data_IF_302700894316
#
_entry.id   IF_302700894316
#
_cell.length_a   1.000
_cell.length_b   1.000
_cell.length_c   1.000
_cell.angle_alpha   90.00
_cell.angle_beta   90.00
_cell.angle_gamma   90.00
#
_symmetry.space_group_name_H-M   'P 1'
#
loop_
_entity.id
_entity.type
_entity.pdbx_description
1 polymer ?
#
# COMPACT_ATOMS: atom_id res chain seq x y z
N UNK A 1 -23.74 -6.54 11.85
CA UNK A 1 -22.89 -8.01 12.42
C UNK A 1 -21.66 -7.44 12.24
N UNK A 2 -20.83 -7.68 13.56
CA UNK A 2 -19.69 -7.10 14.14
C UNK A 2 -18.56 -7.86 13.15
N UNK A 3 -18.03 -7.78 12.51
CA UNK A 3 -16.91 -8.53 11.76
C UNK A 3 -15.99 -8.45 13.10
N UNK A 4 -15.54 -9.45 13.68
CA UNK A 4 -14.31 -9.02 14.36
C UNK A 4 -13.16 -9.15 14.31
N UNK A 5 -12.65 -9.27 14.60
CA UNK A 5 -10.62 -9.39 14.78
C UNK A 5 -10.24 -10.20 14.68
N UNK A 6 -11.07 -11.64 15.03
CA UNK A 6 -10.62 -12.99 14.81
C UNK A 6 -11.12 -13.53 13.14
N UNK A 7 -11.85 -12.83 12.29
CA UNK A 7 -12.07 -13.05 10.92
C UNK A 7 -10.78 -12.79 10.18
N UNK A 8 -10.29 -11.50 10.67
CA UNK A 8 -9.00 -11.00 10.33
C UNK A 8 -8.29 -12.05 10.19
N UNK A 9 -7.73 -12.36 11.37
CA UNK A 9 -6.59 -13.43 11.61
C UNK A 9 -6.96 -14.73 11.23
N UNK A 10 -8.24 -15.23 10.84
CA UNK A 10 -8.49 -16.51 10.32
C UNK A 10 -8.26 -16.71 8.18
N UNK A 11 -8.22 -15.46 8.37
CA UNK A 11 -7.93 -15.12 7.07
C UNK A 11 -6.63 -15.24 6.14
N UNK A 12 -5.84 -15.29 7.09
CA UNK A 12 -4.42 -15.40 7.14
C UNK A 12 -3.66 -16.41 7.66
N UNK A 13 -4.35 -17.15 8.65
CA UNK A 13 -4.06 -18.49 9.02
C UNK A 13 -4.48 -19.61 7.33
N UNK A 14 -4.96 -19.76 6.56
CA UNK A 14 -4.88 -19.91 5.68
C UNK A 14 -3.58 -19.97 4.67
N UNK A 15 -2.59 -20.94 4.56
CA UNK A 15 -1.58 -21.11 3.59
C UNK A 15 -1.24 -20.72 2.10
N UNK A 16 -2.71 -20.64 1.77
CA UNK A 16 -3.24 -19.78 0.52
C UNK A 16 -2.84 -18.28 0.31
N UNK A 17 -3.11 -17.70 1.62
CA UNK A 17 -2.85 -16.22 1.75
C UNK A 17 -1.28 -16.21 1.86
N UNK A 18 -0.58 -16.87 2.52
CA UNK A 18 0.99 -16.83 2.71
C UNK A 18 1.12 -17.19 1.59
N UNK A 19 0.88 -18.00 0.61
CA UNK A 19 1.30 -18.15 -0.18
C UNK A 19 1.47 -17.44 -1.96
N UNK A 20 0.43 -16.66 -1.72
CA UNK A 20 0.38 -15.20 -2.78
C UNK A 20 1.25 -14.25 -1.86
N UNK A 21 1.49 -14.37 -0.84
CA UNK A 21 2.49 -13.28 -0.67
C UNK A 21 3.80 -13.88 -0.72
N UNK A 22 4.15 -14.77 -0.56
CA UNK A 22 5.65 -15.77 -1.04
C UNK A 22 5.85 -15.36 -2.37
N UNK A 23 5.16 -15.20 -3.27
CA UNK A 23 5.10 -15.82 -4.66
C UNK A 23 5.06 -14.12 -5.23
N UNK A 24 4.78 -12.84 -4.24
CA UNK A 24 5.22 -11.81 -4.60
C UNK A 24 6.62 -11.20 -4.78
N UNK A 25 7.22 -11.57 -5.83
CA UNK A 25 8.56 -11.42 -5.60
C UNK A 25 9.45 -10.04 -5.36
N UNK A 26 8.54 -9.04 -6.01
CA UNK A 26 8.90 -7.73 -5.88
C UNK A 26 9.05 -7.04 -4.30
N UNK A 27 7.80 -8.01 -3.89
CA UNK A 27 7.79 -7.11 -2.48
C UNK A 27 8.69 -8.04 -1.56
N UNK A 28 9.15 -9.25 -1.91
CA UNK A 28 9.70 -10.25 -0.88
C UNK A 28 11.64 -9.97 -1.16
N UNK A 29 11.44 -9.67 -2.73
CA UNK A 29 13.25 -8.78 -2.32
C UNK A 29 13.40 -7.81 -2.20
N UNK A 30 12.46 -6.59 -2.17
CA UNK A 30 12.71 -5.33 -1.44
C UNK A 30 13.06 -5.78 -0.34
N UNK A 31 12.07 -6.12 0.55
CA UNK A 31 13.02 -6.92 1.94
C UNK A 31 13.98 -7.49 2.33
N UNK A 32 14.13 -8.78 1.79
CA UNK A 32 15.34 -8.83 1.11
C UNK A 32 16.46 -8.25 1.25
N UNK A 33 16.47 -6.97 0.23
CA UNK A 33 17.28 -6.65 -0.55
C UNK A 33 17.78 -5.66 0.61
N UNK A 34 16.96 -4.53 1.14
CA UNK A 34 16.70 -3.72 2.26
C UNK A 34 17.61 -4.35 3.34
N UNK A 35 16.98 -5.34 3.91
CA UNK A 35 17.57 -5.91 5.40
C UNK A 35 18.94 -5.97 4.95
N UNK A 36 19.56 -6.85 3.65
CA UNK A 36 20.99 -6.96 3.41
C UNK A 36 22.09 -5.79 2.90
N UNK A 37 20.75 -4.54 2.35
CA UNK A 37 21.83 -3.46 2.03
C UNK A 37 22.19 -2.47 3.67
N UNK A 38 21.19 -2.87 4.66
CA UNK A 38 21.60 -2.00 6.18
C UNK A 38 22.21 -3.69 6.98
N UNK A 39 22.98 -4.26 6.65
CA UNK A 39 23.69 -5.52 7.37
C UNK A 39 25.09 -4.85 8.25
N UNK A 40 25.23 -3.82 7.71
CA UNK A 40 26.39 -3.24 8.92
C UNK A 40 25.73 -2.21 10.07
N UNK A 41 24.42 -1.79 9.93
CA UNK A 41 23.74 -1.25 11.03
C UNK A 41 23.08 -2.47 11.55
N UNK A 42 22.82 -3.95 11.26
CA UNK A 42 22.16 -4.51 11.62
C UNK A 42 22.79 -5.42 12.30
N UNK A 43 24.40 -5.42 12.33
CA UNK A 43 24.99 -6.22 12.90
C UNK A 43 25.33 -6.07 14.71
N UNK A 44 24.84 -7.30 15.18
CA UNK A 44 24.88 -7.36 16.66
C UNK A 44 23.33 -6.54 17.53
N UNK A 45 22.37 -6.36 16.57
CA UNK A 45 21.69 -5.71 16.86
C UNK A 45 20.36 -6.47 17.09
N UNK A 46 19.41 -5.60 17.79
CA UNK A 46 18.27 -6.72 18.26
C UNK A 46 17.22 -6.13 17.25
N UNK A 47 16.09 -7.10 16.46
CA UNK A 47 15.53 -7.14 15.44
C UNK A 47 14.08 -7.22 16.31
N UNK A 48 12.83 -6.23 15.83
CA UNK A 48 11.27 -6.93 16.07
C UNK A 48 10.84 -7.12 14.92
N UNK A 49 10.15 -8.43 14.45
CA UNK A 49 9.19 -8.92 13.36
C UNK A 49 7.98 -8.68 13.74
N UNK A 50 7.21 -7.49 13.19
CA UNK A 50 5.43 -7.26 13.81
C UNK A 50 4.64 -8.21 12.51
N UNK A 51 3.74 -9.28 12.84
CA UNK A 51 3.18 -10.18 11.79
C UNK A 51 4.09 -11.21 11.23
N UNK A 52 5.06 -11.49 11.77
CA UNK A 52 5.92 -12.49 10.74
C UNK A 52 5.57 -13.39 10.27
N UNK A 53 4.22 -13.87 10.38
CA UNK A 53 3.49 -14.62 9.42
C UNK A 53 4.42 -16.02 9.34
N UNK A 54 5.25 -16.40 8.25
CA UNK A 54 5.75 -17.54 7.94
C UNK A 54 7.42 -17.72 8.91
N UNK A 55 7.80 -16.33 9.20
CA UNK A 55 9.07 -15.95 9.77
C UNK A 55 10.02 -15.28 8.70
N UNK A 56 9.72 -15.38 7.17
CA UNK A 56 10.49 -15.19 6.40
C UNK A 56 11.65 -13.69 6.48
N UNK A 57 10.84 -12.72 6.91
CA UNK A 57 11.73 -11.52 7.10
C UNK A 57 12.52 -11.56 8.26
N UNK A 58 12.12 -12.29 9.55
CA UNK A 58 12.73 -12.49 10.48
C UNK A 58 13.99 -13.14 10.24
N UNK A 59 13.69 -14.48 9.10
CA UNK A 59 14.87 -15.16 8.71
C UNK A 59 16.16 -14.20 7.92
N UNK A 60 15.89 -13.14 7.28
CA UNK A 60 16.43 -12.05 6.06
C UNK A 60 16.78 -11.59 7.09
N UNK A 61 16.52 -10.92 8.41
CA UNK A 61 16.99 -10.10 9.65
C UNK A 61 18.33 -10.68 10.23
N UNK A 62 17.79 -12.16 10.60
CA UNK A 62 18.97 -13.28 11.31
C UNK A 62 20.27 -13.10 10.17
N UNK A 63 19.88 -13.28 8.76
CA UNK A 63 21.18 -13.46 8.14
C UNK A 63 21.88 -12.26 7.81
N UNK A 64 21.15 -11.20 7.66
CA UNK A 64 21.70 -10.10 7.35
C UNK A 64 22.72 -9.55 9.17
N UNK A 65 22.89 -10.47 9.85
CA UNK A 65 23.70 -10.11 10.79
C UNK A 65 23.01 -9.50 12.28
N UNK A 66 21.79 -9.61 12.41
CA UNK A 66 21.00 -9.17 13.61
C UNK A 66 21.37 -10.61 14.51
N UNK A 67 21.93 -9.44 15.72
CA UNK A 67 22.20 -10.80 17.19
C UNK A 67 21.37 -11.60 17.23
N UNK A 68 19.94 -10.97 17.40
CA UNK A 68 18.22 -12.04 17.81
C UNK A 68 17.23 -11.01 17.17
N UNK A 69 16.40 -11.75 16.80
CA UNK A 69 15.21 -11.56 15.96
C UNK A 69 13.98 -12.28 16.94
N UNK A 70 12.96 -10.87 17.46
CA UNK A 70 11.73 -11.50 18.03
C UNK A 70 10.93 -11.55 17.04
N UNK A 71 10.40 -12.71 16.70
CA UNK A 71 9.01 -13.01 15.17
C UNK A 71 7.35 -12.52 16.24
N UNK A 72 6.92 -11.65 16.34
CA UNK A 72 5.63 -11.51 16.58
C UNK A 72 4.52 -12.03 16.05
N UNK A 73 3.60 -13.24 16.06
CA UNK A 73 2.72 -13.64 14.89
C UNK A 73 1.69 -14.19 16.25
N UNK A 74 0.55 -13.42 15.94
CA UNK A 74 -0.64 -14.25 16.85
C UNK A 74 -1.24 -15.74 16.68
N UNK A 75 -1.34 -15.36 15.37
CA UNK A 75 -2.16 -16.41 14.52
C UNK A 75 -1.39 -17.86 14.52
N UNK A 76 -2.36 -18.51 14.25
CA UNK A 76 -1.51 -20.46 14.17
C UNK A 76 -0.05 -20.39 13.25
N UNK A 77 -0.34 -19.79 12.77
CA UNK A 77 1.13 -19.39 11.25
C UNK A 77 2.64 -19.81 12.45
N UNK A 78 2.24 -19.24 13.31
CA UNK A 78 3.18 -19.05 14.42
C UNK A 78 3.96 -19.96 14.85
N UNK A 79 3.39 -21.27 14.55
CA UNK A 79 3.41 -23.13 14.68
C UNK A 79 4.85 -23.21 13.38
N UNK A 80 3.96 -22.71 12.35
CA UNK A 80 4.20 -23.03 10.93
C UNK A 80 5.85 -22.48 10.80
N UNK A 81 5.83 -21.03 11.48
CA UNK A 81 7.08 -20.31 11.27
C UNK A 81 8.50 -20.64 12.21
N UNK A 82 7.90 -21.56 13.43
CA UNK A 82 8.61 -22.27 14.16
C UNK A 82 9.21 -22.96 13.68
N UNK A 83 9.07 -23.97 12.56
CA UNK A 83 9.20 -25.09 11.73
C UNK A 83 10.20 -24.81 10.62
N UNK A 84 9.88 -23.66 10.25
CA UNK A 84 10.58 -23.23 8.88
C UNK A 84 12.00 -22.52 9.26
N UNK A 85 12.23 -21.76 10.82
CA UNK A 85 13.23 -21.28 11.41
C UNK A 85 14.02 -22.58 11.86
N UNK A 86 13.74 -23.35 11.99
CA UNK A 86 14.35 -24.71 12.76
C UNK A 86 14.94 -25.19 11.16
N UNK A 87 14.14 -25.18 10.23
CA UNK A 87 15.01 -26.06 8.76
C UNK A 87 15.88 -24.92 8.42
N UNK A 88 15.87 -23.72 8.61
CA UNK A 88 16.97 -23.16 8.38
C UNK A 88 17.78 -22.83 9.44
N UNK A 89 17.43 -23.53 10.31
CA UNK A 89 19.03 -23.75 11.53
C UNK A 89 19.41 -22.20 12.15
N UNK A 90 18.09 -21.68 11.98
CA UNK A 90 18.28 -20.51 13.40
C UNK A 90 17.71 -20.24 14.59
N UNK A 91 16.99 -21.30 14.99
CA UNK A 91 16.06 -21.28 16.56
C UNK A 91 17.23 -20.83 17.69
N UNK A 92 18.24 -20.60 17.35
CA UNK A 92 18.96 -20.08 18.23
C UNK A 92 19.08 -18.39 18.38
N UNK A 93 18.70 -18.15 17.14
CA UNK A 93 18.70 -16.47 16.66
C UNK A 93 17.04 -15.97 16.65
N UNK A 94 16.59 -16.49 16.50
CA UNK A 94 15.33 -16.08 15.99
C UNK A 94 13.91 -16.84 17.23
N UNK A 95 13.55 -15.78 18.14
CA UNK A 95 12.27 -16.83 18.92
C UNK A 95 10.89 -16.33 18.43
N UNK A 96 10.15 -16.83 18.35
CA UNK A 96 8.65 -16.29 17.92
C UNK A 96 8.23 -16.45 19.26
N UNK A 97 7.43 -15.20 19.14
CA UNK A 97 6.15 -14.90 20.19
C UNK A 97 4.78 -15.49 19.69
N UNK A 98 3.97 -15.61 20.19
CA UNK A 98 2.99 -15.83 19.67
C UNK A 98 1.59 -14.96 20.16
N UNK A 99 1.94 -13.85 19.94
CA UNK A 99 0.80 -13.11 20.89
C UNK A 99 0.23 -12.05 19.60
N UNK A 100 -0.41 -10.96 20.19
CA UNK A 100 -0.26 -9.39 19.29
C UNK A 100 0.52 -8.42 19.77
N UNK A 101 0.74 -7.77 19.43
CA UNK A 101 2.14 -6.97 19.09
C UNK A 101 1.74 -5.77 20.43
N UNK A 102 0.15 -5.46 20.86
CA UNK A 102 -0.43 -4.45 21.58
C UNK A 102 0.14 -5.52 23.43
N UNK A 103 0.21 -6.64 23.14
CA UNK A 103 -0.03 -7.49 25.03
C UNK A 103 2.01 -8.04 24.59
N UNK A 104 2.83 -7.26 24.24
CA UNK A 104 4.39 -7.88 23.92
C UNK A 104 4.57 -6.48 25.77
N UNK A 105 5.37 -7.13 26.17
CA UNK A 105 6.13 -6.57 27.18
C UNK A 105 7.08 -6.50 27.59
N UNK A 106 7.58 -5.29 27.66
CA UNK A 106 9.44 -5.21 28.19
C UNK A 106 9.73 -5.73 29.17
N UNK A 107 11.04 -6.43 29.82
CA UNK A 107 11.10 -7.20 30.65
C UNK A 107 10.46 -8.74 31.06
N UNK A 108 9.53 -9.18 29.96
CA UNK A 108 8.88 -10.24 30.41
C UNK A 108 9.09 -11.17 28.44
N UNK A 109 8.83 -10.29 27.13
CA UNK A 109 8.51 -11.15 25.91
C UNK A 109 9.95 -10.39 25.39
N UNK A 110 10.47 -9.31 25.94
CA UNK A 110 11.38 -8.41 24.91
C UNK A 110 12.46 -8.02 26.24
N UNK A 111 13.37 -8.74 26.11
CA UNK A 111 14.32 -7.65 27.58
C UNK A 111 14.55 -6.97 27.48
N UNK A 112 14.80 -5.92 26.20
CA UNK A 112 14.86 -4.54 26.07
C UNK A 112 14.42 -3.69 25.04
N UNK A 113 14.45 -2.68 24.81
CA UNK A 113 13.96 -1.69 23.47
C UNK A 113 14.79 -2.53 22.07
N UNK A 114 14.05 -2.68 20.92
CA UNK A 114 14.58 -3.40 20.12
C UNK A 114 15.49 -1.95 19.11
N UNK A 115 16.49 -2.33 18.28
CA UNK A 115 17.30 -1.55 17.59
C UNK A 115 16.38 -0.88 15.80
N UNK A 116 15.41 -2.29 15.70
CA UNK A 116 14.81 -2.47 14.15
C UNK A 116 13.69 -2.94 14.67
N UNK A 117 13.02 -1.97 13.67
CA UNK A 117 11.34 -3.51 13.47
C UNK A 117 11.12 -3.25 12.03
N UNK A 118 11.40 -4.66 12.13
CA UNK A 118 10.79 -5.24 10.54
C UNK A 118 8.79 -5.37 10.49
N UNK A 119 7.98 -4.92 9.30
CA UNK A 119 6.49 -5.58 9.37
C UNK A 119 6.35 -4.99 7.86
N UNK A 120 5.92 -6.43 7.51
CA UNK A 120 5.04 -6.20 6.24
C UNK A 120 3.36 -5.62 6.78
N UNK A 121 2.78 -4.76 6.89
CA UNK A 121 1.91 -4.32 7.31
C UNK A 121 0.80 -3.72 6.13
N UNK A 122 1.49 -3.49 5.23
CA UNK A 122 0.68 -2.87 4.18
C UNK A 122 -0.85 -3.05 3.65
N UNK A 123 -1.79 -2.75 3.69
CA UNK A 123 -2.86 -3.32 3.00
C UNK A 123 -2.93 -3.30 1.67
N UNK A 124 -4.25 -2.85 0.98
CA UNK A 124 -5.10 -2.46 -0.48
C UNK A 124 -5.32 -1.17 -0.13
N UNK A 125 -4.96 0.06 -0.84
CA UNK A 125 -5.62 1.55 -0.39
C UNK A 125 -3.76 1.76 0.35
N UNK A 126 -2.96 0.63 0.48
CA UNK A 126 -1.43 1.34 1.51
C UNK A 126 -2.63 1.17 3.34
N UNK A 127 -3.50 1.43 3.62
CA UNK A 127 -4.34 1.92 4.85
C UNK A 127 -4.96 0.58 5.30
N UNK A 128 -5.96 0.02 4.32
CA UNK A 128 -7.02 -1.29 4.84
C UNK A 128 -6.06 -2.82 5.48
N UNK A 129 -7.14 -3.24 6.13
CA UNK A 129 -6.63 -3.79 7.45
C UNK A 129 -6.55 -3.27 8.45
N UNK A 130 -6.42 -1.89 8.75
CA UNK A 130 -5.61 -1.10 10.27
C UNK A 130 -4.29 -1.54 10.78
N UNK A 131 -3.31 -2.46 10.29
CA UNK A 131 -2.47 -2.84 10.87
C UNK A 131 -1.49 -2.35 11.36
N UNK A 132 -1.02 -0.86 10.51
CA UNK A 132 -0.12 0.40 10.91
C UNK A 132 -0.52 0.73 12.22
N UNK A 133 -1.79 1.15 12.33
CA UNK A 133 -2.14 1.45 14.28
C UNK A 133 -1.27 0.50 14.83
N UNK A 134 -1.03 -0.76 15.03
CA UNK A 134 -0.31 -1.96 15.87
C UNK A 134 1.03 -1.78 15.45
N UNK A 135 1.68 -1.18 14.35
CA UNK A 135 2.98 -1.09 14.27
C UNK A 135 3.42 0.41 14.42
N UNK A 136 2.85 1.54 15.05
CA UNK A 136 2.94 2.47 15.26
C UNK A 136 2.78 2.95 17.10
N UNK A 137 2.12 1.85 17.26
CA UNK A 137 1.99 1.53 18.98
C UNK A 137 3.27 1.18 19.31
N UNK A 138 3.53 -0.07 18.79
CA UNK A 138 4.74 -1.06 18.45
C UNK A 138 6.40 -0.19 18.48
N UNK A 139 5.95 0.71 17.60
CA UNK A 139 7.36 1.94 17.60
C UNK A 139 7.55 2.65 18.52
N UNK A 140 6.57 3.33 19.16
CA UNK A 140 6.65 4.26 20.23
C UNK A 140 6.95 3.37 22.04
N UNK A 141 6.29 2.28 21.95
CA UNK A 141 6.52 1.53 23.34
C UNK A 141 8.01 0.66 23.28
N UNK A 142 8.10 0.28 21.63
CA UNK A 142 9.16 -0.97 22.03
C UNK A 142 10.61 -0.65 21.08
N UNK A 143 10.68 0.24 20.16
CA UNK A 143 11.43 0.91 19.64
C UNK A 143 12.64 2.01 20.42
N UNK A 144 13.67 1.91 19.99
CA UNK A 144 15.03 2.58 20.68
C UNK A 144 14.42 3.74 19.95
N UNK A 145 15.47 5.15 20.33
CA UNK A 145 15.07 6.22 19.99
C UNK A 145 15.96 6.45 18.20
N UNK A 146 16.83 6.40 18.52
CA UNK A 146 17.99 6.00 17.24
C UNK A 146 17.64 5.05 15.94
N UNK A 147 16.18 4.08 16.56
CA UNK A 147 16.07 2.70 15.59
C UNK A 147 15.91 2.42 14.54
N UNK A 148 15.81 2.20 13.26
CA UNK A 148 15.78 1.80 12.12
C UNK A 148 13.89 1.08 11.90
N UNK A 149 12.98 1.32 11.24
CA UNK A 149 11.66 1.38 10.91
C UNK A 149 12.00 0.41 9.21
N UNK A 150 11.67 -0.85 8.99
CA UNK A 150 11.64 -1.24 7.72
C UNK A 150 10.42 -1.53 7.37
N UNK A 151 9.61 -0.50 6.32
CA UNK A 151 9.72 0.14 5.52
C UNK A 151 9.93 1.46 6.81
N UNK A 152 10.48 2.67 6.28
CA UNK A 152 10.78 4.11 6.78
C UNK A 152 10.14 5.27 6.56
N UNK A 153 9.28 4.83 5.15
CA UNK A 153 7.87 6.04 4.79
C UNK A 153 7.72 4.94 4.05
N UNK A 154 6.13 6.01 3.91
CA UNK A 154 4.90 5.22 2.81
C UNK A 154 4.40 6.77 2.13
N UNK A 155 4.34 5.89 0.70
CA UNK A 155 3.30 7.43 0.22
C UNK A 155 2.03 7.08 -0.81
N UNK A 156 1.26 7.83 -0.79
CA UNK A 156 0.02 7.74 -1.40
C UNK A 156 0.12 8.41 -2.92
N UNK A 157 -0.52 7.94 -4.26
CA UNK A 157 -0.35 8.62 -5.10
C UNK A 157 -1.82 8.06 -5.88
N UNK A 158 -2.10 9.42 -6.68
CA UNK A 158 -3.21 9.14 -7.38
C UNK A 158 -2.78 9.66 -8.92
N UNK A 159 -3.52 9.07 -10.10
CA UNK A 159 -3.66 9.77 -11.34
C UNK A 159 -5.13 9.31 -12.49
N UNK A 160 -5.30 10.12 -13.19
CA UNK A 160 -6.34 9.71 -14.30
C UNK A 160 -5.80 8.84 -14.82
N UNK A 161 -7.35 8.10 -15.43
CA UNK A 161 -7.18 6.81 -15.86
C UNK A 161 -8.61 6.72 -16.92
N UNK A 162 -7.85 6.52 -18.02
CA UNK A 162 -9.01 6.04 -19.38
C UNK A 162 -8.98 4.21 -19.35
N UNK A 163 -10.30 3.97 -18.74
CA UNK A 163 -10.19 2.80 -19.00
C UNK A 163 -11.83 2.66 -19.31
N UNK A 164 -12.40 3.23 -20.33
CA UNK A 164 -13.46 3.30 -21.08
C UNK A 164 -13.67 1.57 -21.94
N UNK A 165 -12.64 0.89 -22.31
CA UNK A 165 -12.55 -0.82 -22.72
C UNK A 165 -13.39 -0.96 -21.92
N UNK A 166 -12.75 -1.21 -20.53
CA UNK A 166 -12.99 -2.42 -19.37
C UNK A 166 -14.35 -2.05 -19.16
N UNK A 167 -14.60 -0.93 -18.64
CA UNK A 167 -15.66 -0.42 -18.23
C UNK A 167 -17.17 -0.65 -19.14
N UNK A 168 -16.86 -0.71 -20.47
CA UNK A 168 -18.07 -0.99 -21.66
C UNK A 168 -18.06 -2.12 -21.26
N UNK A 169 -17.13 -3.09 -21.48
CA UNK A 169 -17.34 -4.87 -20.83
C UNK A 169 -17.73 -4.89 -19.70
N UNK A 170 -17.62 -4.69 -18.73
CA UNK A 170 -18.85 -4.47 -17.64
C UNK A 170 -20.05 -4.14 -17.40
N UNK A 171 -20.05 -2.86 -17.89
CA UNK A 171 -21.26 -2.62 -17.62
C UNK A 171 -22.08 -2.95 -19.20
N UNK A 172 -21.94 -3.71 -20.07
CA UNK A 172 -23.00 -4.95 -20.81
C UNK A 172 -23.01 -5.76 -20.25
N UNK A 173 -22.60 -6.21 -19.53
CA UNK A 173 -23.34 -7.36 -18.60
C UNK A 173 -24.50 -7.01 -17.35
N UNK A 174 -24.67 -5.59 -16.94
CA UNK A 174 -25.70 -5.46 -16.28
C UNK A 174 -26.71 -4.61 -17.12
N UNK A 175 -26.34 -3.73 -17.93
CA UNK A 175 -27.57 -3.60 -19.13
C UNK A 175 -28.26 -4.25 -19.96
N UNK A 176 -27.47 -5.14 -20.61
CA UNK A 176 -27.75 -6.08 -21.97
C UNK A 176 -29.08 -6.71 -21.68
N UNK A 177 -29.82 -6.84 -19.91
CA UNK A 177 -30.95 -7.59 -20.22
C UNK A 177 -30.44 -9.12 -20.42
N UNK A 178 -29.35 -9.63 -19.68
CA UNK A 178 -28.67 -10.53 -20.30
C UNK A 178 -29.12 -12.39 -20.26
N UNK A 179 -30.21 -11.63 -19.05
CA UNK A 179 -30.84 -12.96 -18.81
C UNK A 179 -32.30 -13.28 -19.01
N UNK A 180 -32.86 -11.88 -19.35
CA UNK A 180 -33.84 -11.20 -19.45
C UNK A 180 -34.64 -10.65 -18.17
N UNK A 181 -33.61 -10.12 -17.43
CA UNK A 181 -33.60 -8.95 -16.25
C UNK A 181 -32.88 -8.24 -16.17
N UNK A 182 -33.54 -7.06 -15.81
CA UNK A 182 -32.97 -5.81 -15.78
C UNK A 182 -32.09 -5.76 -14.55
N UNK A 183 -30.67 -5.28 -14.36
CA UNK A 183 -29.93 -5.21 -13.51
C UNK A 183 -29.30 -3.96 -13.48
N UNK A 184 -29.63 -2.92 -13.96
CA UNK A 184 -29.25 -1.40 -13.57
C UNK A 184 -28.48 -0.89 -12.58
N UNK A 185 -29.77 -1.31 -11.06
CA UNK A 185 -29.62 -1.26 -10.03
C UNK A 185 -27.96 -1.79 -9.70
N UNK A 186 -27.60 -2.53 -10.26
CA UNK A 186 -26.09 -3.39 -9.63
C UNK A 186 -25.11 -2.40 -9.96
N UNK A 187 -24.92 -2.33 -11.34
CA UNK A 187 -24.13 -1.05 -11.73
C UNK A 187 -24.30 -0.08 -10.83
N UNK A 188 -25.10 0.96 -10.12
CA UNK A 188 -24.97 1.53 -9.55
C UNK A 188 -24.24 1.72 -8.19
N UNK A 189 -24.30 0.37 -7.92
CA UNK A 189 -23.95 -0.29 -6.07
C UNK A 189 -22.57 -0.02 -6.74
N UNK A 190 -22.29 -0.85 -7.77
CA UNK A 190 -21.09 -1.22 -7.85
C UNK A 190 -20.00 0.00 -8.09
N UNK A 191 -20.08 1.01 -8.35
CA UNK A 191 -19.79 2.42 -8.64
C UNK A 191 -19.30 2.78 -7.18
N UNK A 192 -19.82 2.84 -6.01
CA UNK A 192 -19.71 3.22 -4.66
C UNK A 192 -18.62 2.49 -3.96
N UNK A 193 -17.72 1.30 -4.99
CA UNK A 193 -16.73 0.56 -4.40
C UNK A 193 -15.40 0.75 -5.02
N UNK A 194 -14.28 0.84 -4.10
CA UNK A 194 -12.80 0.68 -5.12
C UNK A 194 -12.54 -0.47 -5.58
N UNK A 195 -11.92 -0.91 -6.92
CA UNK A 195 -11.57 -2.19 -7.15
C UNK A 195 -9.95 -2.23 -7.48
N UNK A 196 -9.71 -3.63 -6.84
CA UNK A 196 -8.07 -4.02 -6.66
C UNK A 196 -7.93 -4.57 -7.83
N UNK A 197 -7.57 -3.93 -9.04
CA UNK A 197 -7.38 -4.37 -10.16
C UNK A 197 -5.30 -4.55 -10.69
N UNK A 198 -5.41 -5.18 -11.58
CA UNK A 198 -4.37 -4.94 -12.33
C UNK A 198 -4.20 -4.13 -13.44
N UNK A 199 -3.72 -3.07 -13.48
CA UNK A 199 -3.49 -1.98 -15.04
C UNK A 199 -2.76 -3.15 -16.14
N UNK A 200 -2.95 -3.35 -17.23
CA UNK A 200 -2.53 -3.71 -17.76
C UNK A 200 -1.71 -3.23 -19.13
N UNK A 201 -2.39 -2.23 -19.25
CA UNK A 201 -1.61 -0.85 -20.00
C UNK A 201 -1.26 0.38 -19.24
N UNK A 202 -0.03 0.99 -19.57
CA UNK A 202 0.20 1.87 -18.75
C UNK A 202 -0.16 3.27 -19.69
N UNK A 203 0.19 3.13 -20.83
CA UNK A 203 -0.64 4.09 -21.89
C UNK A 203 -2.54 4.23 -21.37
N UNK A 204 -2.90 3.85 -20.59
CA UNK A 204 -4.49 4.34 -19.98
C UNK A 204 -4.02 5.25 -19.27
N UNK A 205 -2.84 5.28 -18.39
CA UNK A 205 -2.71 6.55 -17.74
C UNK A 205 -2.58 7.90 -18.25
N UNK A 206 -3.76 8.71 -18.58
CA UNK A 206 -3.67 9.66 -19.31
C UNK A 206 -3.48 10.90 -18.48
N UNK A 207 -2.56 10.94 -17.00
CA UNK A 207 -2.42 12.25 -16.13
C UNK A 207 -1.02 12.24 -15.42
N UNK A 208 -0.36 13.06 -15.43
CA UNK A 208 0.84 12.83 -14.39
C UNK A 208 0.69 12.01 -13.12
N UNK A 209 1.12 11.70 -12.55
CA UNK A 209 1.14 10.92 -10.64
C UNK A 209 1.05 12.07 -9.81
N UNK A 210 0.29 12.41 -8.67
CA UNK A 210 0.10 13.41 -8.05
C UNK A 210 0.51 12.90 -6.49
N UNK A 211 1.42 13.04 -5.37
CA UNK A 211 1.40 12.41 -4.46
C UNK A 211 0.31 12.83 -3.13
N UNK A 212 -0.67 11.98 -2.41
CA UNK A 212 -1.77 12.95 -1.92
C UNK A 212 -1.18 12.59 -0.47
N UNK A 213 -0.58 11.25 0.39
CA UNK A 213 0.17 11.21 1.21
C UNK A 213 1.73 10.46 1.50
N UNK A 214 2.20 11.47 2.10
CA UNK A 214 3.21 10.88 2.64
C UNK A 214 3.85 11.24 4.22
N UNK A 215 3.90 9.84 4.81
CA UNK A 215 3.95 9.58 6.25
C UNK A 215 5.42 8.74 5.90
N UNK A 216 5.93 9.57 7.05
CA UNK A 216 7.71 9.10 7.90
C UNK A 216 7.09 7.94 9.33
N UNK A 217 7.23 7.06 9.07
CA UNK A 217 7.41 5.70 9.73
C UNK A 217 7.58 5.88 11.36
N UNK A 218 8.88 6.70 10.92
CA UNK A 218 9.51 6.84 12.57
C UNK A 218 8.76 7.73 14.00
N UNK A 219 7.65 8.79 12.81
CA UNK A 219 7.36 10.28 13.67
C UNK A 219 5.61 10.26 13.37
N UNK A 220 5.18 9.49 12.38
CA UNK A 220 3.20 9.62 11.97
C UNK A 220 2.82 8.91 13.32
N UNK A 221 1.59 9.30 13.72
CA UNK A 221 0.62 9.04 14.61
C UNK A 221 -0.59 8.79 13.90
N UNK A 222 -1.11 7.81 14.89
CA UNK A 222 -2.60 7.12 14.37
C UNK A 222 -3.22 8.37 13.98
N UNK A 223 -3.45 9.11 14.26
CA UNK A 223 -4.26 10.98 13.40
C UNK A 223 -3.60 10.99 12.32
N UNK A 224 -2.45 11.14 11.83
CA UNK A 224 -1.82 10.58 10.39
C UNK A 224 -2.61 10.10 9.56
N UNK A 225 -3.19 9.15 9.89
CA UNK A 225 -3.99 8.01 9.14
C UNK A 225 -5.18 8.36 8.11
N UNK A 226 -5.87 9.38 8.85
CA UNK A 226 -6.97 9.91 8.26
C UNK A 226 -6.57 11.20 7.95
N UNK A 227 -6.55 11.29 6.47
CA UNK A 227 -5.92 12.64 6.21
C UNK A 227 -6.68 12.90 4.73
N UNK A 228 -6.72 14.16 4.96
CA UNK A 228 -7.47 15.00 3.43
C UNK A 228 -6.25 15.94 2.69
N UNK A 229 -5.63 16.04 1.36
CA UNK A 229 -4.71 16.54 0.59
C UNK A 229 -5.85 16.74 -0.38
N UNK A 230 -5.16 18.09 -0.81
CA UNK A 230 -5.47 18.52 -2.26
C UNK A 230 -4.09 18.25 -3.21
N UNK A 231 -4.72 17.75 -4.69
CA UNK A 231 -4.18 17.49 -5.84
C UNK A 231 -4.29 18.03 -7.04
N UNK A 232 -3.15 18.27 -8.11
CA UNK A 232 -3.41 18.94 -9.23
C UNK A 232 -2.66 17.64 -10.38
N UNK A 233 -2.87 17.04 -10.75
CA UNK A 233 -2.70 16.36 -12.16
C UNK A 233 -2.92 17.02 -13.53
N UNK A 234 -1.86 17.01 -14.35
CA UNK A 234 -1.63 17.28 -15.58
C UNK A 234 -1.91 16.03 -16.75
N UNK A 235 -3.17 16.68 -17.74
CA UNK A 235 -2.96 15.80 -18.49
C UNK A 235 -1.78 15.61 -19.87
N UNK A 236 -1.26 14.07 -19.66
CA UNK A 236 -0.10 14.53 -21.22
C UNK A 236 -0.51 14.47 -22.30
N UNK A 237 -0.16 14.97 -23.11
CA UNK A 237 -0.12 14.91 -24.82
C UNK A 237 -0.63 13.51 -25.35
N UNK A 238 -1.44 13.49 -25.93
CA UNK A 238 -2.01 12.51 -26.80
C UNK A 238 -0.83 11.64 -27.32
N UNK A 239 -0.11 12.48 -28.39
CA UNK A 239 0.92 11.55 -29.08
C UNK A 239 2.18 11.08 -27.75
N UNK A 240 1.84 11.50 -26.98
CA UNK A 240 2.79 10.97 -26.26
C UNK A 240 2.81 9.54 -25.11
N UNK A 241 1.20 9.00 -25.76
CA UNK A 241 0.58 8.11 -25.23
C UNK A 241 0.51 7.10 -26.67
N UNK A 242 1.02 7.61 -28.11
CA UNK A 242 0.96 7.49 -29.39
C UNK A 242 -0.52 7.27 -30.00
N UNK A 243 -1.16 8.34 -29.69
CA UNK A 243 -2.80 9.03 -30.01
C UNK A 243 -2.37 10.40 -30.82
N UNK A 244 -3.15 9.81 -32.44
CA UNK A 244 -2.72 11.26 -32.93
C UNK A 244 -4.05 11.73 -33.73
N UNK A 245 -5.38 11.15 -33.24
CA UNK A 245 -6.11 11.67 -34.21
C UNK A 245 -7.31 12.94 -33.20
N UNK A 246 -6.39 13.12 -31.71
CA UNK A 246 -7.98 13.50 -31.20
C UNK A 246 -6.36 14.37 -30.26
N UNK A 247 -6.79 15.33 -29.61
CA UNK A 247 -6.63 16.29 -28.68
C UNK A 247 -6.49 16.28 -26.96
N UNK A 248 -7.72 15.03 -26.97
CA UNK A 248 -8.34 14.97 -25.62
C UNK A 248 -8.30 13.57 -25.00
N UNK A 249 -8.60 13.25 -24.01
CA UNK A 249 -8.67 12.02 -23.31
C UNK A 249 -9.96 11.69 -22.26
N UNK A 250 -10.41 10.38 -22.36
CA UNK A 250 -11.17 10.07 -21.81
C UNK A 250 -10.72 9.35 -20.13
N UNK A 251 -11.08 10.03 -19.29
CA UNK A 251 -11.36 10.94 -18.16
C UNK A 251 -12.76 10.19 -17.03
N UNK A 252 -12.14 8.53 -16.94
CA UNK A 252 -13.39 7.85 -16.63
C UNK A 252 -12.81 7.19 -15.47
N UNK A 253 -12.22 7.02 -14.81
CA UNK A 253 -11.64 6.50 -13.64
C UNK A 253 -10.19 7.74 -12.86
N UNK A 254 -10.17 7.33 -11.75
CA UNK A 254 -8.50 7.75 -10.97
C UNK A 254 -8.36 6.38 -10.25
N UNK A 255 -6.48 6.55 -10.67
CA UNK A 255 -6.32 4.98 -9.79
C UNK A 255 -5.09 5.77 -8.57
N UNK A 256 -5.14 4.67 -8.24
CA UNK A 256 -4.36 4.87 -6.76
C UNK A 256 -3.47 3.84 -6.42
N UNK A 257 -2.08 3.86 -6.31
CA UNK A 257 -0.81 3.17 -5.96
C UNK A 257 -0.35 3.58 -4.67
N UNK A 258 0.44 2.86 -4.30
CA UNK A 258 1.44 3.69 -2.87
C UNK A 258 3.11 2.79 -3.14
N UNK A 259 3.85 3.55 -2.67
CA UNK A 259 5.16 3.43 -2.59
C UNK A 259 5.52 3.32 -0.88
N UNK A 260 6.41 2.31 -0.93
CA UNK A 260 7.38 2.49 0.56
C UNK A 260 8.66 2.48 0.17
N UNK A 261 9.36 2.80 1.43
CA UNK A 261 11.04 3.20 0.98
C UNK A 261 11.52 2.89 2.21
N UNK A 262 12.77 2.09 1.99
CA UNK A 262 13.74 1.61 3.10
C UNK A 262 14.31 2.22 3.76
N UNK A 263 14.65 2.45 4.78
CA UNK A 263 16.33 2.69 5.29
C UNK A 263 17.05 2.66 4.74
N UNK A 264 18.18 3.42 4.47
CA UNK A 264 19.26 3.62 3.98
C UNK A 264 20.65 3.96 4.99
N UNK A 265 21.41 2.95 5.64
CA UNK A 265 21.97 3.45 7.44
C UNK A 265 23.34 3.38 6.65
N UNK A 266 23.79 3.47 4.93
CA UNK A 266 25.17 3.88 4.70
C UNK A 266 25.97 4.69 5.51
N UNK A 267 26.84 4.36 6.42
CA UNK A 267 27.66 4.92 7.24
C UNK A 267 27.55 6.42 7.85
N UNK A 268 26.79 6.17 9.10
CA UNK A 268 26.67 7.56 9.77
C UNK A 268 27.70 8.41 10.12
N UNK A 269 28.94 8.23 9.67
CA UNK A 269 30.05 8.76 9.86
C UNK A 269 29.88 10.44 8.68
N UNK A 270 29.13 10.03 7.53
CA UNK A 270 28.77 10.75 6.76
C UNK A 270 27.95 11.93 6.75
N UNK A 271 27.75 13.00 7.56
CA UNK A 271 26.77 13.92 7.97
C UNK A 271 26.49 14.38 6.61
N UNK A 272 27.00 14.52 4.96
CA UNK A 272 26.16 15.10 4.02
C UNK A 272 25.02 15.03 3.74
N UNK A 273 24.10 15.89 3.14
CA UNK A 273 23.15 15.63 2.90
C UNK A 273 23.15 14.41 1.46
N UNK A 274 21.42 13.56 1.73
CA UNK A 274 21.82 12.58 0.50
C UNK A 274 21.69 13.36 -0.46
N UNK A 275 22.72 12.82 -1.25
CA UNK A 275 22.81 13.51 -2.43
C UNK A 275 22.05 12.43 -3.92
N UNK A 276 21.87 13.20 -4.87
CA UNK A 276 21.08 12.35 -5.88
C UNK A 276 21.70 11.11 -5.82
N UNK A 277 22.71 10.84 -6.00
CA UNK A 277 23.30 9.36 -5.71
C UNK A 277 22.79 8.64 -4.67
N UNK A 278 23.37 9.10 -3.30
CA UNK A 278 22.69 7.97 -2.22
C UNK A 278 21.13 8.04 -2.55
N UNK A 279 20.36 8.51 -2.89
CA UNK A 279 18.79 8.91 -3.10
C UNK A 279 18.80 7.75 -3.82
N UNK A 280 19.26 7.34 -5.29
CA UNK A 280 19.50 6.38 -6.19
C UNK A 280 19.70 5.13 -5.41
N UNK A 281 20.13 5.27 -4.49
CA UNK A 281 20.52 3.52 -4.02
C UNK A 281 19.41 2.88 -3.14
N UNK A 282 18.35 3.67 -2.25
CA UNK A 282 17.62 3.54 -1.34
C UNK A 282 16.44 2.67 -2.30
N UNK A 283 16.68 1.67 -1.74
CA UNK A 283 15.67 0.72 -1.97
C UNK A 283 13.87 0.95 -1.91
N UNK A 284 12.72 0.72 -2.70
CA UNK A 284 11.93 1.30 -2.93
C UNK A 284 10.85 -0.27 -3.58
N UNK A 285 9.89 -0.87 -2.73
CA UNK A 285 8.82 -1.08 -3.20
C UNK A 285 7.62 -0.46 -3.12
N UNK A 286 7.40 -0.14 -4.59
CA UNK A 286 6.33 0.33 -5.37
C UNK A 286 5.19 -0.67 -6.32
N UNK A 287 3.98 -0.24 -5.87
CA UNK A 287 2.75 -0.97 -6.20
C UNK A 287 2.32 0.07 -7.55
N UNK A 288 3.02 0.90 -8.20
CA UNK A 288 3.00 1.84 -9.41
C UNK A 288 2.79 1.18 -10.45
N UNK A 289 1.86 1.16 -11.08
CA UNK A 289 1.66 0.76 -12.97
C UNK A 289 2.49 0.38 -13.45
N UNK A 290 3.56 1.13 -13.73
CA UNK A 290 4.92 1.10 -13.80
C UNK A 290 5.53 0.84 -13.48
N UNK A 291 5.98 -0.32 -12.67
CA UNK A 291 6.48 -1.01 -11.81
C UNK A 291 6.35 -2.42 -11.90
N UNK A 292 6.95 -3.59 -11.82
CA UNK A 292 6.61 -5.04 -11.55
C UNK A 292 5.26 -5.42 -10.69
N UNK A 293 4.85 -6.14 -11.00
CA UNK A 293 3.12 -6.48 -10.57
C UNK A 293 3.35 -7.13 -8.93
N UNK A 294 2.60 -6.31 -7.95
CA UNK A 294 2.70 -6.81 -6.64
C UNK A 294 1.25 -7.29 -6.69
N UNK A 295 0.91 -8.11 -5.53
CA UNK A 295 -0.57 -8.61 -5.06
C UNK A 295 -1.30 -7.59 -4.43
N UNK A 296 -0.76 -6.74 -4.35
CA UNK A 296 -1.85 -5.39 -3.95
C UNK A 296 -2.33 -4.12 -5.25
N UNK A 297 -1.82 -4.53 -6.46
CA UNK A 297 -2.08 -4.77 -7.54
C UNK A 297 -2.38 -2.46 -7.20
N UNK A 298 -3.26 -2.27 -8.24
CA UNK A 298 -4.05 -0.68 -7.86
C UNK A 298 -5.22 -0.60 -7.53
N UNK A 299 -5.77 0.45 -6.55
CA UNK A 299 -6.91 0.97 -6.79
C UNK A 299 -7.40 1.49 -7.64
N UNK A 300 -8.74 1.04 -8.14
CA UNK A 300 -9.40 2.20 -9.28
C UNK A 300 -10.71 2.50 -8.64
N UNK A 301 -10.74 3.57 -9.15
CA UNK A 301 -11.85 4.45 -8.53
C UNK A 301 -12.70 5.27 -9.46
N UNK A 302 -13.73 4.64 -10.06
CA UNK A 302 -14.74 4.86 -11.14
C UNK A 302 -15.37 6.15 -11.09
N UNK A 303 -15.50 7.24 -11.79
CA UNK A 303 -15.95 8.52 -11.52
C UNK A 303 -17.28 8.60 -12.10
N UNK A 304 -18.18 7.53 -11.74
CA UNK A 304 -19.15 7.66 -12.68
C UNK A 304 -20.53 8.04 -12.99
N UNK A 305 -21.13 8.43 -13.32
CA UNK A 305 -23.10 8.67 -13.76
C UNK A 305 -23.00 9.87 -14.43
N UNK A 306 -23.16 10.63 -15.45
CA UNK A 306 -23.40 10.16 -16.80
C UNK A 306 -22.69 10.02 -17.84
N UNK A 307 -21.46 11.07 -17.75
CA UNK A 307 -20.58 11.19 -18.33
C UNK A 307 -19.09 10.73 -18.50
N UNK A 308 -18.30 10.53 -19.66
CA UNK A 308 -16.94 10.46 -19.42
C UNK A 308 -16.69 11.83 -19.55
N UNK A 309 -15.53 12.49 -18.86
CA UNK A 309 -15.19 13.46 -18.93
C UNK A 309 -14.13 13.62 -20.19
N UNK A 310 -14.15 14.60 -20.98
CA UNK A 310 -13.56 14.40 -22.35
C UNK A 310 -12.38 15.72 -21.62
N UNK A 311 -11.15 15.55 -21.43
CA UNK A 311 -10.44 16.40 -21.05
C UNK A 311 -9.31 16.51 -21.66
N UNK A 312 -8.71 17.72 -22.22
CA UNK A 312 -7.84 18.11 -23.25
C UNK A 312 -6.81 18.29 -22.48
N UNK A 313 -5.95 17.81 -23.61
CA UNK A 313 -4.28 17.25 -23.35
C UNK A 313 -3.76 18.81 -22.91
N UNK A 314 -2.68 18.49 -21.90
CA UNK A 314 -1.89 19.24 -21.04
C UNK A 314 -2.35 20.48 -20.76
N UNK A 315 -4.00 20.01 -19.80
CA UNK A 315 -4.86 20.77 -19.68
C UNK A 315 -4.56 20.12 -17.04
N UNK A 316 -5.35 21.40 -16.47
CA UNK A 316 -5.29 20.75 -15.02
C UNK A 316 -6.66 19.93 -14.79
N UNK A 317 -6.13 18.96 -13.78
CA UNK A 317 -7.52 18.63 -12.52
C UNK A 317 -6.89 18.30 -12.01
N UNK A 318 -8.06 19.30 -10.85
CA UNK A 318 -7.73 19.46 -9.30
C UNK A 318 -8.61 19.02 -8.51
N UNK A 319 -8.04 18.75 -7.00
CA UNK A 319 -9.40 18.24 -6.47
C UNK A 319 -8.79 18.09 -4.99
N UNK A 320 -9.93 17.71 -3.93
CA UNK A 320 -9.73 17.24 -3.14
C UNK A 320 -9.54 15.56 -2.49
N UNK A 321 -8.70 14.92 -2.03
CA UNK A 321 -8.60 13.15 -1.87
C UNK A 321 -8.51 13.26 -0.01
N UNK A 322 -9.66 12.59 0.38
CA UNK A 322 -9.50 12.15 1.90
C UNK A 322 -10.07 10.92 1.99
N UNK A 323 -8.77 10.30 3.33
CA UNK A 323 -9.08 9.26 3.44
C UNK A 323 -9.25 8.94 4.75
N UNK A 324 -10.50 7.73 5.33
CA UNK A 324 -10.54 7.71 6.63
C UNK A 324 -11.08 6.26 6.75
N UNK A 325 -10.92 5.89 7.72
CA UNK A 325 -11.77 4.66 8.73
C UNK A 325 -13.17 4.48 8.78
N UNK A 326 -13.66 3.38 8.06
CA UNK A 326 -15.55 3.62 8.81
C UNK A 326 -15.36 3.60 9.84
N UNK A 327 -16.42 4.19 10.60
CA UNK A 327 -16.79 3.82 11.80
C UNK A 327 -17.38 2.88 12.53
N UNK A 328 -18.28 2.09 11.27
CA UNK A 328 -18.70 1.14 11.82
C UNK A 328 -17.64 -0.21 11.57
N UNK A 329 -16.89 -0.50 10.43
CA UNK A 329 -16.01 -1.16 10.96
C UNK A 329 -14.66 -0.39 10.33
N UNK A 330 -13.58 -0.50 11.92
CA UNK A 330 -12.37 0.25 11.18
C UNK A 330 -10.98 -0.20 10.58
N UNK A 331 -11.42 -1.67 9.93
CA UNK A 331 -10.62 -2.37 8.88
C UNK A 331 -11.14 -1.83 7.49
N UNK A 332 -11.97 -1.12 7.13
CA UNK A 332 -12.63 -0.82 6.19
C UNK A 332 -12.71 0.67 5.39
N UNK A 333 -12.28 1.18 4.72
CA UNK A 333 -11.86 2.45 4.39
C UNK A 333 -13.20 3.12 3.65
N UNK A 334 -13.02 4.70 3.98
CA UNK A 334 -14.24 5.26 3.11
C UNK A 334 -13.47 6.08 2.44
N UNK A 335 -13.31 6.72 1.13
CA UNK A 335 -12.63 7.67 0.30
C UNK A 335 -13.86 8.60 0.17
N UNK A 336 -13.06 10.16 -0.26
CA UNK A 336 -13.76 10.71 -0.49
C UNK A 336 -12.73 11.67 -1.53
N UNK A 337 -13.24 11.79 -2.72
CA UNK A 337 -12.75 12.48 -4.21
C UNK A 337 -13.41 13.49 -4.47
N UNK A 338 -12.60 14.93 -4.69
CA UNK A 338 -13.33 15.79 -5.54
C UNK A 338 -12.43 15.90 -6.98
N UNK A 339 -13.50 16.17 -7.65
CA UNK A 339 -12.78 16.03 -9.03
C UNK A 339 -13.44 17.54 -9.86
N UNK A 340 -12.18 18.19 -10.64
CA UNK A 340 -12.79 19.60 -10.68
C UNK A 340 -11.54 19.81 -12.05
N UNK A 341 -12.02 19.83 -13.41
CA UNK A 341 -11.71 19.97 -14.88
C UNK A 341 -11.59 21.14 -15.37
N UNK A 342 -11.41 21.77 -15.93
CA UNK A 342 -11.07 23.27 -16.14
C UNK A 342 -11.81 23.73 -17.40
N UNK A 343 -10.47 22.50 -18.74
CA UNK A 343 -10.64 22.02 -20.03
C UNK A 343 -11.19 20.92 -20.62
N UNK A 344 -12.75 21.10 -20.48
CA UNK A 344 -13.63 20.00 -21.05
C UNK A 344 -13.45 20.27 -22.31
N UNK A 345 -14.02 18.88 -23.44
CA UNK A 345 -14.03 19.38 -25.23
C UNK A 345 -14.99 20.12 -25.21
N UNK A 346 -16.58 20.19 -24.37
CA UNK A 346 -17.41 21.24 -24.49
C UNK A 346 -16.96 22.40 -24.32
N UNK A 347 -16.17 22.65 -23.39
CA UNK A 347 -15.73 24.03 -23.04
C UNK A 347 -16.45 24.60 -21.62
N UNK A 348 -17.24 23.06 -20.44
CA UNK A 348 -17.62 23.60 -19.68
C UNK A 348 -17.01 23.05 -18.75
N UNK A 349 -16.91 23.53 -18.05
CA UNK A 349 -15.81 23.10 -16.93
C UNK A 349 -16.71 22.05 -15.74
N UNK A 350 -15.70 21.32 -15.47
CA UNK A 350 -16.15 20.01 -14.51
C UNK A 350 -16.04 19.81 -13.24
N UNK A 351 -17.05 19.67 -12.50
CA UNK A 351 -16.60 19.76 -10.80
C UNK A 351 -17.57 18.47 -10.51
N UNK A 352 -17.36 17.57 -9.87
CA UNK A 352 -18.21 16.78 -8.97
C UNK A 352 -17.35 15.86 -8.03
N UNK A 353 -17.95 15.67 -7.07
CA UNK A 353 -17.20 14.69 -5.68
C UNK A 353 -18.27 13.28 -5.29
N UNK A 354 -17.13 12.20 -4.86
CA UNK A 354 -17.42 10.96 -5.25
C UNK A 354 -17.14 10.74 -3.70
N UNK A 355 -17.78 9.23 -3.80
CA UNK A 355 -17.69 8.82 -2.27
C UNK A 355 -17.03 7.13 -2.64
N UNK A 356 -16.77 6.40 -2.20
CA UNK A 356 -16.14 5.08 -2.14
C UNK A 356 -15.97 4.49 -0.96
N UNK A 357 -15.79 2.99 -0.86
CA UNK A 357 -15.76 2.16 0.07
C UNK A 357 -15.05 0.97 -0.54
N UNK A 358 -13.82 0.85 0.35
CA UNK A 358 -13.47 -0.69 0.65
C UNK A 358 -13.40 -1.12 1.38
N UNK A 359 -14.00 -2.46 1.12
CA UNK A 359 -14.39 -3.52 2.25
C UNK A 359 -13.48 -5.17 2.04
#
# INVERSE_FOLDING_TARGET
MIFSTDTYFRSYEKIHSHRIMLMDESRTFAYKNALEQNSSFLQDKIVLDIGAGTGILSIFAARAGAKHVYAIEFSQTAELARKIIAENELSDRITVIQKRVEDVELGKDLPEKVDAIVSEWMGFCLLYESMLDSVIDARNRLLKPDGLMFPERARIYIAGLDDTSYKFKEDQLWVNNKYGVKMESVKKELHRYMFADLLLDTKSIVTTPCKVLDLNLKTCTVSDLEFSSSYEVKTYETEQLGYQEYDFHYLNAMMMWFDVQFPNAIDTTDERPLDEERSRQQIVLSTSPYCERTHWKQQIMYLSDPEIIYVKENSKIRGSFALRKNPSDERDIQLKLSVHAEKVKDGTPFSKEYFYIFT
#
